data_IF_509463532269
#
_entry.id   IF_509463532269
#
_cell.length_a   1.000
_cell.length_b   1.000
_cell.length_c   1.000
_cell.angle_alpha   90.00
_cell.angle_beta   90.00
_cell.angle_gamma   90.00
#
_symmetry.space_group_name_H-M   'P 1'
#
loop_
_entity.id
_entity.type
_entity.pdbx_description
1 polymer ?
#
# COMPACT_ATOMS: atom_id res chain seq x y z
N UNK A 1 -12.52 12.70 -7.34
CA UNK A 1 -13.19 11.84 -7.67
C UNK A 1 -14.01 11.19 -7.17
N UNK A 2 -15.60 10.64 -7.15
CA UNK A 2 -16.56 9.65 -6.49
C UNK A 2 -16.48 8.35 -6.61
N UNK A 3 -16.10 7.77 -5.72
CA UNK A 3 -15.90 6.03 -5.63
C UNK A 3 -16.50 5.76 -4.62
N UNK A 4 -17.62 5.03 -5.43
CA UNK A 4 -18.51 3.97 -4.86
C UNK A 4 -17.60 2.35 -4.11
N UNK A 5 -17.68 2.29 -2.99
CA UNK A 5 -17.10 1.66 -2.53
C UNK A 5 -17.77 0.48 -1.66
N UNK A 6 -18.20 -1.01 -1.98
CA UNK A 6 -18.73 -1.85 -1.06
C UNK A 6 -17.30 -2.62 -0.28
N UNK A 7 -18.16 -2.99 1.09
CA UNK A 7 -16.80 -3.80 1.65
C UNK A 7 -16.32 -2.44 2.20
N UNK A 8 -15.96 -1.24 2.18
CA UNK A 8 -15.63 -0.16 2.95
C UNK A 8 -15.13 0.09 4.28
N UNK A 9 -16.06 -0.84 5.37
CA UNK A 9 -16.11 -0.38 6.76
C UNK A 9 -14.53 -2.27 6.79
N UNK A 10 -14.73 -3.10 6.00
CA UNK A 10 -13.51 -4.34 5.35
C UNK A 10 -12.53 -3.71 6.36
N UNK A 11 -11.65 -4.90 6.42
CA UNK A 11 -10.29 -4.64 6.70
C UNK A 11 -9.24 -3.48 5.42
N UNK A 12 -9.39 -4.46 4.39
CA UNK A 12 -8.92 -3.89 3.11
C UNK A 12 -9.65 -2.92 2.96
N UNK A 13 -11.01 -2.85 2.95
CA UNK A 13 -11.46 -1.32 2.92
C UNK A 13 -11.17 -0.28 2.97
N UNK A 14 -10.89 -0.38 4.71
CA UNK A 14 -10.26 1.16 5.53
C UNK A 14 -9.27 1.23 4.96
N UNK A 15 -8.27 0.46 4.70
CA UNK A 15 -7.17 0.93 4.42
C UNK A 15 -7.08 1.24 3.36
N UNK A 16 -7.64 0.96 2.10
CA UNK A 16 -8.23 1.88 0.82
C UNK A 16 -8.70 2.72 0.63
N UNK A 17 -9.67 3.02 1.88
CA UNK A 17 -10.56 3.79 1.69
C UNK A 17 -9.14 5.64 2.14
N UNK A 18 -9.10 4.93 3.36
CA UNK A 18 -8.04 6.17 4.16
C UNK A 18 -6.91 6.31 2.62
N UNK A 19 -6.48 5.44 2.16
CA UNK A 19 -4.97 5.39 1.05
C UNK A 19 -6.13 6.50 -0.39
N UNK A 20 -7.25 6.40 -0.30
CA UNK A 20 -7.34 7.16 -1.57
C UNK A 20 -8.25 8.30 -1.00
N UNK A 21 -8.53 8.76 -0.14
CA UNK A 21 -8.87 10.07 0.53
C UNK A 21 -7.62 10.55 0.71
N UNK A 22 -6.75 10.21 1.13
CA UNK A 22 -5.65 11.22 1.91
C UNK A 22 -4.77 11.37 0.92
N UNK A 23 -4.39 10.41 -0.16
CA UNK A 23 -3.39 10.44 -1.72
C UNK A 23 -4.10 10.31 -2.36
N UNK A 24 -5.47 10.14 -3.06
CA UNK A 24 -5.75 10.65 -4.19
C UNK A 24 -6.51 11.69 -4.24
N UNK A 25 -7.11 12.42 -3.30
CA UNK A 25 -8.21 13.55 -2.57
C UNK A 25 -9.02 13.00 -3.26
N UNK A 26 -9.67 11.13 -3.47
CA UNK A 26 -11.14 10.59 -3.95
C UNK A 26 -12.08 10.96 -2.30
N UNK A 27 -13.32 11.13 -3.18
CA UNK A 27 -14.58 10.95 -2.42
C UNK A 27 -15.09 9.69 -2.32
N UNK A 28 -14.85 8.85 -1.13
CA UNK A 28 -15.13 7.33 -0.92
C UNK A 28 -16.93 7.88 -0.66
N UNK A 29 -17.73 6.73 -1.53
CA UNK A 29 -19.55 6.67 -1.30
C UNK A 29 -19.59 5.01 -0.33
N UNK A 30 -19.38 4.86 0.75
CA UNK A 30 -19.56 3.50 1.30
C UNK A 30 -20.94 2.79 1.05
N UNK A 31 -21.03 1.63 0.05
CA UNK A 31 -22.21 1.10 -0.18
C UNK A 31 -22.57 -0.16 0.70
N UNK A 32 -23.17 0.25 1.46
CA UNK A 32 -23.32 -0.24 3.10
C UNK A 32 -24.26 -2.06 2.50
N UNK A 33 -24.74 -2.46 3.29
CA UNK A 33 -25.69 -4.16 2.54
C UNK A 33 -26.61 -3.94 2.46
N UNK A 34 -27.29 -2.36 3.12
CA UNK A 34 -28.68 -1.97 3.46
C UNK A 34 -29.15 -2.00 1.80
N UNK A 35 -28.45 -1.14 1.39
CA UNK A 35 -28.27 -0.65 -0.38
C UNK A 35 -28.61 -1.79 -1.42
N UNK A 36 -28.26 -3.35 -0.55
CA UNK A 36 -28.64 -4.61 -1.11
C UNK A 36 -29.91 -5.14 -0.97
N UNK A 37 -30.45 -4.73 -0.25
CA UNK A 37 -31.88 -5.44 0.24
C UNK A 37 -32.91 -5.12 -1.19
N UNK A 38 -34.23 -6.03 -1.11
CA UNK A 38 -35.33 -5.69 -1.67
C UNK A 38 -35.58 -4.72 -1.82
N UNK A 39 -36.35 -3.61 -2.83
CA UNK A 39 -36.80 -2.42 -2.60
C UNK A 39 -35.69 -1.55 -2.66
N UNK A 40 -34.64 -1.58 -2.36
CA UNK A 40 -33.49 -0.17 -2.46
C UNK A 40 -33.06 -0.35 -3.89
N UNK A 41 -33.21 -1.16 -5.27
CA UNK A 41 -32.67 -0.80 -6.35
C UNK A 41 -32.52 0.49 -6.88
N UNK A 42 -33.55 1.21 -6.73
CA UNK A 42 -33.75 2.93 -7.02
C UNK A 42 -32.70 3.64 -6.03
N UNK A 43 -32.41 3.52 -4.70
CA UNK A 43 -31.16 4.04 -4.32
C UNK A 43 -30.05 4.16 -4.89
N UNK A 44 -29.12 2.46 -4.63
CA UNK A 44 -28.64 1.99 -5.84
C UNK A 44 -28.13 2.90 -6.75
N UNK A 45 -28.97 3.08 -7.58
CA UNK A 45 -29.20 3.89 -9.05
C UNK A 45 -28.34 5.14 -8.95
N UNK A 46 -29.52 5.64 -8.12
CA UNK A 46 -29.31 7.01 -7.95
C UNK A 46 -27.64 7.44 -7.24
N UNK A 47 -27.32 6.45 -6.36
CA UNK A 47 -25.74 6.61 -5.95
C UNK A 47 -24.70 6.55 -6.68
N UNK A 48 -24.87 5.15 -7.73
CA UNK A 48 -23.98 5.14 -9.06
C UNK A 48 -24.29 6.01 -9.89
N UNK A 49 -25.34 6.66 -10.28
CA UNK A 49 -25.19 8.07 -11.16
C UNK A 49 -24.45 9.46 -10.97
N UNK A 50 -23.96 9.44 -9.27
CA UNK A 50 -22.72 10.42 -9.38
C UNK A 50 -21.59 9.68 -8.60
N UNK A 51 -21.03 8.59 -9.34
CA UNK A 51 -19.88 8.09 -9.16
C UNK A 51 -18.98 8.14 -10.30
N UNK A 52 -17.64 8.22 -10.07
CA UNK A 52 -16.86 8.28 -11.61
C UNK A 52 -16.44 6.66 -11.45
N UNK A 53 -15.81 6.22 -10.24
CA UNK A 53 -15.73 4.76 -9.72
C UNK A 53 -16.60 3.61 -9.18
N UNK A 54 -16.42 2.55 -9.29
CA UNK A 54 -16.77 1.60 -8.60
C UNK A 54 -15.92 0.76 -8.21
N UNK A 55 -15.83 0.45 -6.39
CA UNK A 55 -14.57 -0.32 -6.00
C UNK A 55 -15.30 -1.71 -5.27
N UNK A 56 -15.65 -2.55 -5.99
CA UNK A 56 -16.21 -4.31 -5.30
C UNK A 56 -15.68 -4.79 -4.45
N UNK A 57 -15.65 -4.50 -3.22
CA UNK A 57 -14.62 -5.61 -2.09
C UNK A 57 -15.69 -6.19 -1.36
N UNK A 58 -16.96 -6.55 -1.30
CA UNK A 58 -17.68 -7.19 -0.74
C UNK A 58 -17.64 -8.69 -0.99
N UNK A 59 -17.20 -9.10 0.86
CA UNK A 59 -17.08 -10.46 0.68
C UNK A 59 -17.51 -10.51 1.82
N UNK A 60 -17.95 -12.06 2.34
CA UNK A 60 -17.97 -12.47 4.07
C UNK A 60 -16.58 -12.80 4.29
N UNK A 61 -16.62 -13.10 5.34
CA UNK A 61 -14.66 -13.91 5.75
C UNK A 61 -14.83 -15.20 5.01
N UNK A 62 -13.38 -16.11 4.99
CA UNK A 62 -13.57 -17.22 4.11
C UNK A 62 -13.19 -17.92 5.05
N UNK A 63 -12.55 -17.39 6.81
CA UNK A 63 -11.66 -18.17 7.42
C UNK A 63 -12.46 -18.89 8.40
N UNK A 64 -13.69 -19.06 8.08
CA UNK A 64 -14.50 -20.06 9.04
C UNK A 64 -15.00 -21.26 8.22
N UNK A 65 -15.18 -22.19 8.83
CA UNK A 65 -16.01 -23.74 8.72
C UNK A 65 -16.54 -23.55 7.31
N UNK A 66 -16.54 -23.93 6.32
CA UNK A 66 -17.58 -24.20 5.27
C UNK A 66 -18.78 -24.86 5.24
N UNK A 67 -19.57 -24.17 6.23
CA UNK A 67 -21.34 -25.16 6.50
C UNK A 67 -21.73 -25.04 5.03
N UNK A 68 -23.07 -25.27 4.38
CA UNK A 68 -23.62 -25.30 3.62
C UNK A 68 -24.47 -24.01 3.85
N UNK A 69 -24.36 -23.52 4.78
CA UNK A 69 -25.25 -22.04 5.20
C UNK A 69 -23.92 -20.84 4.72
N UNK A 70 -22.75 -21.02 5.20
CA UNK A 70 -21.55 -20.08 5.24
C UNK A 70 -21.30 -20.15 3.62
N UNK A 71 -21.24 -21.29 2.91
CA UNK A 71 -20.97 -21.26 1.66
C UNK A 71 -21.99 -20.61 0.83
N UNK A 72 -23.65 -20.49 1.26
CA UNK A 72 -24.23 -19.94 0.37
C UNK A 72 -24.02 -17.85 0.97
N UNK A 73 -23.74 -17.59 2.37
CA UNK A 73 -23.35 -16.62 2.28
C UNK A 73 -22.17 -15.85 1.81
N UNK A 74 -21.22 -16.60 1.39
CA UNK A 74 -19.75 -16.77 0.91
C UNK A 74 -20.16 -16.41 -0.70
N UNK A 75 -20.98 -16.81 -1.21
CA UNK A 75 -21.75 -16.95 -2.46
C UNK A 75 -22.22 -15.15 -3.02
N UNK A 76 -23.32 -15.57 -1.78
CA UNK A 76 -24.45 -14.27 -1.76
C UNK A 76 -23.59 -12.87 -1.90
N UNK A 77 -22.82 -12.96 -0.99
CA UNK A 77 -21.57 -11.69 -0.60
C UNK A 77 -21.34 -11.08 -2.20
N UNK A 78 -20.58 -12.13 -2.38
CA UNK A 78 -20.24 -12.37 -3.79
C UNK A 78 -20.69 -11.60 -5.09
N UNK A 79 -21.55 -12.84 -5.57
CA UNK A 79 -21.25 -13.19 -6.63
C UNK A 79 -23.63 -12.75 -7.01
N UNK A 80 -24.10 -12.46 -5.72
CA UNK A 80 -25.47 -11.76 -5.63
C UNK A 80 -25.48 -10.35 -5.46
N UNK A 81 -24.24 -9.64 -4.56
CA UNK A 81 -24.11 -8.54 -4.79
C UNK A 81 -23.42 -7.79 -6.05
N UNK A 82 -22.75 -8.29 -6.58
CA UNK A 82 -22.19 -8.08 -7.98
C UNK A 82 -23.15 -7.77 -8.61
N UNK A 83 -24.02 -8.80 -9.12
CA UNK A 83 -25.20 -8.89 -9.60
C UNK A 83 -26.18 -7.92 -9.49
N UNK A 84 -26.54 -7.24 -8.54
CA UNK A 84 -27.20 -5.68 -8.22
C UNK A 84 -26.53 -4.91 -8.03
N UNK A 85 -24.99 -4.70 -8.42
CA UNK A 85 -24.11 -3.27 -8.67
C UNK A 85 -24.15 -3.55 -9.90
N UNK A 86 -23.97 -4.50 -10.83
CA UNK A 86 -24.20 -4.23 -12.40
C UNK A 86 -25.85 -4.09 -13.11
N UNK A 87 -26.58 -5.09 -12.31
CA UNK A 87 -28.02 -4.36 -12.52
C UNK A 87 -28.54 -2.88 -12.39
N UNK A 88 -28.05 -2.12 -11.61
CA UNK A 88 -27.83 -0.91 -11.30
C UNK A 88 -27.06 -0.30 -12.54
N UNK A 89 -26.02 -0.55 -12.70
CA UNK A 89 -25.21 0.15 -13.33
C UNK A 89 -25.62 0.23 -14.82
N UNK A 90 -26.73 -1.03 -15.32
CA UNK A 90 -26.82 -1.26 -16.55
C UNK A 90 -28.12 0.42 -16.98
N UNK A 91 -28.63 0.47 -15.66
CA UNK A 91 -30.37 1.10 -15.40
C UNK A 91 -29.60 2.72 -15.57
N UNK A 92 -28.06 2.70 -14.87
CA UNK A 92 -27.71 4.48 -14.94
C UNK A 92 -27.63 5.06 -16.25
N UNK A 93 -28.04 6.36 -16.20
CA UNK A 93 -27.90 6.64 -17.54
C UNK A 93 -26.40 7.74 -17.84
N UNK A 94 -25.51 8.15 -16.80
CA UNK A 94 -24.60 8.57 -16.82
C UNK A 94 -23.17 7.50 -16.25
N UNK A 95 -22.77 6.38 -16.61
CA UNK A 95 -22.00 5.80 -16.19
C UNK A 95 -20.57 5.86 -15.74
N UNK A 96 -20.41 5.02 -14.58
CA UNK A 96 -18.94 5.32 -14.05
C UNK A 96 -17.82 4.85 -15.13
N UNK A 97 -17.11 5.39 -15.12
CA UNK A 97 -15.83 5.37 -16.14
C UNK A 97 -15.00 3.95 -15.80
N UNK A 98 -15.35 3.56 -14.51
CA UNK A 98 -14.38 2.26 -14.16
C UNK A 98 -14.89 1.40 -13.05
N UNK A 99 -15.13 0.17 -13.34
CA UNK A 99 -15.45 -0.83 -12.21
C UNK A 99 -14.06 -1.75 -11.64
N UNK A 100 -13.72 -1.56 -11.02
CA UNK A 100 -13.22 -2.73 -10.28
C UNK A 100 -13.62 -3.83 -9.49
N UNK A 101 -13.59 -5.24 -9.73
CA UNK A 101 -14.46 -6.00 -9.46
C UNK A 101 -13.23 -6.78 -8.36
N UNK A 102 -13.31 -7.12 -6.44
CA UNK A 102 -12.34 -8.27 -6.49
C UNK A 102 -12.81 -9.37 -6.82
N UNK A 103 -11.38 -10.31 -6.80
CA UNK A 103 -11.58 -12.03 -7.31
C UNK A 103 -10.43 -12.15 -6.21
N UNK A 104 -10.21 -13.52 -5.84
CA UNK A 104 -8.81 -14.37 -5.97
C UNK A 104 -8.17 -15.11 -6.45
N UNK A 105 -7.22 -15.44 -6.23
CA UNK A 105 -6.00 -16.42 -6.48
C UNK A 105 -6.66 -17.66 -6.83
N UNK A 106 -7.17 -18.24 -5.94
CA UNK A 106 -8.09 -19.08 -5.66
C UNK A 106 -9.07 -19.54 -6.92
N UNK A 107 -9.45 -18.84 -7.85
CA UNK A 107 -9.56 -19.13 -9.47
C UNK A 107 -8.90 -20.24 -10.06
N UNK A 108 -7.38 -20.25 -9.64
CA UNK A 108 -6.19 -21.20 -10.63
C UNK A 108 -6.25 -22.48 -9.82
N UNK A 109 -5.55 -23.33 -10.74
CA UNK A 109 -5.50 -24.94 -10.07
C UNK A 109 -4.52 -24.96 -8.85
N UNK A 110 -4.44 -25.29 -7.89
CA UNK A 110 -3.65 -25.87 -7.25
C UNK A 110 -2.07 -26.56 -7.71
N UNK A 111 -1.35 -25.98 -7.18
CA UNK A 111 0.08 -26.47 -7.51
C UNK A 111 0.49 -25.89 -9.16
N UNK A 112 -0.20 -25.41 -9.70
CA UNK A 112 0.43 -24.99 -10.68
C UNK A 112 0.86 -23.80 -10.72
N UNK A 113 1.96 -23.39 -11.73
CA UNK A 113 2.43 -22.20 -12.11
C UNK A 113 1.57 -20.98 -13.18
N UNK A 114 1.25 -19.96 -12.51
CA UNK A 114 0.23 -19.85 -13.54
C UNK A 114 0.44 -17.95 -13.49
N UNK A 115 -0.34 -17.44 -14.23
CA UNK A 115 -0.82 -16.07 -13.92
C UNK A 115 -1.67 -15.23 -15.13
N UNK A 116 -1.91 -14.13 -15.35
CA UNK A 116 -3.33 -13.76 -16.08
C UNK A 116 -3.66 -14.93 -17.26
N UNK A 117 -2.67 -14.85 -17.80
CA UNK A 117 -2.60 -15.35 -19.70
C UNK A 117 -3.06 -16.74 -19.45
N UNK A 118 -3.37 -17.07 -18.16
CA UNK A 118 -3.57 -18.98 -17.80
C UNK A 118 -5.43 -19.13 -17.89
N UNK A 119 -5.88 -19.81 -18.91
CA UNK A 119 -7.35 -19.83 -18.57
C UNK A 119 -8.35 -21.05 -17.80
N UNK A 120 -6.80 -22.25 -17.74
CA UNK A 120 -7.44 -22.94 -16.92
C UNK A 120 -7.62 -22.52 -15.96
N UNK A 121 -9.01 -22.94 -14.98
CA UNK A 121 -9.50 -23.17 -13.60
C UNK A 121 -9.82 -23.65 -13.04
N UNK A 122 -9.12 -24.02 -11.46
CA UNK A 122 -9.15 -24.63 -10.37
C UNK A 122 -10.52 -25.36 -10.46
N UNK A 123 -10.40 -26.47 -9.69
CA UNK A 123 -11.59 -27.23 -9.39
C UNK A 123 -11.99 -26.62 -7.85
N UNK A 124 -13.23 -27.11 -6.82
CA UNK A 124 -13.89 -26.95 -5.96
C UNK A 124 -14.43 -25.93 -5.85
N UNK A 125 -15.02 -25.47 -4.24
CA UNK A 125 -15.50 -24.39 -4.28
C UNK A 125 -15.48 -23.40 -4.49
N UNK A 126 -13.93 -23.25 -3.92
CA UNK A 126 -12.96 -21.66 -4.04
C UNK A 126 -13.28 -21.49 -5.69
N UNK A 127 -12.63 -22.26 -6.35
CA UNK A 127 -12.33 -21.86 -7.76
C UNK A 127 -14.60 -21.92 -8.96
N UNK A 128 -14.83 -22.35 -7.88
CA UNK A 128 -16.21 -22.34 -8.60
C UNK A 128 -16.79 -20.82 -8.15
N UNK A 129 -16.70 -20.57 -6.66
CA UNK A 129 -17.27 -19.02 -6.38
C UNK A 129 -16.29 -17.99 -7.65
N UNK A 130 -15.05 -17.98 -7.21
CA UNK A 130 -14.38 -16.96 -8.01
C UNK A 130 -14.76 -17.04 -9.67
N UNK A 131 -15.03 -18.04 -10.32
CA UNK A 131 -15.81 -18.02 -11.76
C UNK A 131 -17.13 -17.36 -11.88
N UNK A 132 -17.79 -18.02 -10.58
CA UNK A 132 -19.12 -17.46 -11.18
C UNK A 132 -18.77 -15.82 -10.65
N UNK A 133 -17.78 -14.90 -9.56
CA UNK A 133 -18.01 -14.03 -9.30
C UNK A 133 -17.84 -13.27 -10.73
N UNK A 134 -16.55 -13.29 -10.90
CA UNK A 134 -15.86 -12.71 -12.36
C UNK A 134 -16.89 -12.72 -13.45
N UNK A 135 -17.62 -13.88 -13.55
CA UNK A 135 -18.72 -13.67 -14.80
C UNK A 135 -19.21 -13.04 -14.75
N UNK A 136 -19.80 -13.26 -13.36
CA UNK A 136 -20.95 -11.78 -13.06
C UNK A 136 -20.21 -10.36 -13.11
N UNK A 137 -18.83 -10.65 -13.17
CA UNK A 137 -18.94 -8.84 -13.10
C UNK A 137 -18.59 -8.28 -14.71
N UNK A 138 -18.38 -9.46 -15.61
CA UNK A 138 -18.27 -9.48 -17.14
C UNK A 138 -19.20 -8.99 -17.37
N UNK A 139 -20.83 -9.05 -17.07
CA UNK A 139 -21.82 -8.20 -17.23
C UNK A 139 -21.74 -6.96 -17.56
N UNK A 140 -20.62 -6.19 -17.19
CA UNK A 140 -20.23 -5.08 -16.61
C UNK A 140 -20.37 -3.65 -18.48
N UNK A 141 -21.47 -2.42 -18.50
CA UNK A 141 -21.39 -2.26 -19.55
C UNK A 141 -20.18 -1.85 -20.70
N UNK A 142 -20.25 -2.18 -21.65
CA UNK A 142 -18.96 -1.70 -22.47
C UNK A 142 -18.54 -0.07 -22.08
N UNK A 143 -19.30 0.92 -21.97
CA UNK A 143 -18.80 1.95 -21.68
C UNK A 143 -18.46 2.29 -19.97
N UNK A 144 -17.94 1.20 -18.84
CA UNK A 144 -17.71 0.84 -17.98
C UNK A 144 -16.32 0.31 -18.14
N UNK A 145 -15.14 0.98 -17.99
CA UNK A 145 -13.90 -0.15 -18.15
C UNK A 145 -14.37 -1.32 -16.92
N UNK A 146 -13.74 -2.62 -17.26
CA UNK A 146 -14.05 -2.83 -15.87
C UNK A 146 -12.28 -3.96 -15.83
N UNK A 147 -12.05 -4.04 -14.83
CA UNK A 147 -11.03 -4.41 -13.76
C UNK A 147 -11.15 -5.31 -13.04
N UNK A 148 -10.31 -6.57 -12.94
CA UNK A 148 -10.82 -7.40 -12.31
C UNK A 148 -9.83 -7.99 -11.54
N UNK A 149 -9.46 -8.28 -10.06
CA UNK A 149 -8.56 -7.85 -9.27
C UNK A 149 -8.42 -9.62 -8.44
N UNK A 150 -7.72 -10.28 -9.36
CA UNK A 150 -7.37 -11.78 -8.24
C UNK A 150 -6.16 -11.20 -7.06
N UNK A 151 -7.22 -11.33 -5.64
CA UNK A 151 -5.98 -11.20 -4.51
C UNK A 151 -5.36 -12.17 -4.59
N UNK A 152 -3.96 -12.18 -3.78
CA UNK A 152 -3.47 -13.13 -3.00
C UNK A 152 -3.80 -12.90 -1.46
N UNK A 153 -2.99 -13.71 -0.38
CA UNK A 153 -3.36 -13.21 1.12
C UNK A 153 -2.44 -12.02 1.21
N UNK A 154 -3.65 -10.95 1.42
CA UNK A 154 -3.57 -9.54 1.92
C UNK A 154 -2.45 -9.38 3.65
N UNK A 155 -1.08 -8.97 3.37
CA UNK A 155 -0.59 -8.80 4.43
C UNK A 155 -0.53 -7.52 4.71
N UNK A 156 -0.78 -7.28 6.49
CA UNK A 156 0.13 -6.01 6.82
C UNK A 156 0.11 -6.02 8.35
N UNK A 157 1.23 -5.74 8.99
CA UNK A 157 1.99 -5.68 10.21
C UNK A 157 0.74 -5.19 11.34
N UNK A 158 -0.47 -4.52 10.91
CA UNK A 158 -1.51 -4.05 11.83
C UNK A 158 -2.57 -4.67 12.12
N UNK A 159 -2.88 -6.25 10.78
CA UNK A 159 -4.24 -6.66 11.53
C UNK A 159 -4.08 -7.74 10.14
N UNK A 160 -5.44 -8.41 9.63
CA UNK A 160 -5.72 -9.11 8.90
C UNK A 160 -5.21 -10.40 9.53
N UNK A 161 -4.96 -11.49 8.39
CA UNK A 161 -4.06 -12.32 8.31
C UNK A 161 -2.86 -12.79 9.05
N UNK A 162 -2.15 -11.59 8.45
CA UNK A 162 -0.66 -11.17 9.67
C UNK A 162 -0.89 -11.03 10.74
N UNK A 163 -1.93 -10.41 11.25
CA UNK A 163 -2.11 -10.37 12.89
C UNK A 163 -2.75 -12.28 13.60
N UNK A 164 -3.33 -13.06 13.07
CA UNK A 164 -3.31 -14.29 13.03
C UNK A 164 -2.01 -15.34 12.88
N UNK A 165 -1.57 -15.26 12.42
CA UNK A 165 -0.12 -15.64 12.04
C UNK A 165 0.89 -15.01 13.17
N UNK A 166 0.63 -14.04 13.73
CA UNK A 166 1.39 -13.44 14.82
C UNK A 166 1.28 -13.84 15.88
N UNK A 167 0.00 -14.45 16.69
CA UNK A 167 -1.05 -15.05 17.67
C UNK A 167 0.05 -16.23 18.37
N UNK A 168 0.41 -16.65 17.32
CA UNK A 168 1.26 -18.23 18.23
C UNK A 168 2.45 -17.80 18.29
N UNK A 169 3.56 -16.43 17.73
CA UNK A 169 4.44 -16.41 17.88
C UNK A 169 4.88 -15.46 18.34
N UNK A 170 4.03 -14.85 18.96
CA UNK A 170 3.93 -13.69 20.20
C UNK A 170 3.73 -14.59 21.55
N UNK A 171 2.68 -15.61 21.50
CA UNK A 171 2.38 -15.91 22.70
C UNK A 171 3.50 -17.10 23.12
N UNK A 172 4.05 -18.16 22.65
CA UNK A 172 5.13 -18.86 22.71
C UNK A 172 6.01 -18.69 21.99
N UNK A 173 6.99 -17.70 21.26
CA UNK A 173 7.79 -17.20 20.37
C UNK A 173 8.07 -18.64 19.27
N UNK A 174 7.25 -18.82 19.10
CA UNK A 174 6.85 -20.13 17.50
C UNK A 174 6.50 -19.77 16.78
N UNK A 175 7.19 -19.76 15.29
CA UNK A 175 6.12 -19.48 13.52
C UNK A 175 5.98 -20.75 13.63
N UNK A 176 4.41 -20.79 13.29
CA UNK A 176 4.00 -21.68 12.71
C UNK A 176 4.04 -21.64 11.18
N UNK A 177 4.34 -22.65 10.27
CA UNK A 177 4.43 -23.51 9.08
C UNK A 177 2.41 -23.84 9.06
N UNK A 178 1.81 -23.83 8.10
CA UNK A 178 1.00 -24.36 7.84
C UNK A 178 0.96 -25.81 6.75
N UNK A 179 0.22 -26.37 7.09
CA UNK A 179 0.03 -27.85 5.99
C UNK A 179 1.91 -28.75 5.80
N UNK A 180 2.18 -29.09 4.75
CA UNK A 180 2.98 -29.56 4.37
C UNK A 180 4.21 -28.42 4.45
N UNK A 181 3.81 -27.60 4.21
CA UNK A 181 5.01 -25.92 4.33
C UNK A 181 5.43 -25.53 3.40
N UNK A 182 5.31 -26.43 2.08
CA UNK A 182 5.81 -26.97 0.25
C UNK A 182 5.14 -25.98 -0.45
N UNK A 183 3.66 -25.73 -0.02
CA UNK A 183 3.34 -25.65 -0.99
C UNK A 183 3.39 -23.58 -1.01
N UNK A 184 3.06 -22.87 -2.21
CA UNK A 184 3.39 -21.84 -2.53
C UNK A 184 2.22 -20.86 -1.68
N UNK A 185 2.85 -19.69 -1.56
CA UNK A 185 2.13 -18.91 -0.49
C UNK A 185 2.31 -17.61 -1.20
N UNK A 186 0.95 -17.57 -2.93
CA UNK A 186 0.55 -16.52 -3.05
C UNK A 186 0.57 -15.04 -2.19
N UNK A 187 1.02 -13.90 -1.81
CA UNK A 187 0.46 -12.48 -0.74
C UNK A 187 1.11 -11.92 -1.47
N UNK A 188 0.60 -10.24 -0.76
CA UNK A 188 0.53 -8.90 -1.53
C UNK A 188 0.68 -8.15 0.11
N UNK A 189 1.34 -7.02 -0.15
CA UNK A 189 1.38 -6.05 0.82
C UNK A 189 0.18 -5.22 0.88
N UNK A 190 -0.29 -4.99 2.16
CA UNK A 190 -1.87 -4.23 2.01
C UNK A 190 -1.79 -2.68 1.20
N UNK A 191 0.08 -1.96 1.39
CA UNK A 191 0.13 -0.83 0.81
C UNK A 191 0.33 -0.59 -0.80
N UNK A 192 1.36 -2.16 -1.45
CA UNK A 192 0.96 -2.12 -2.69
C UNK A 192 -0.55 -2.74 -3.45
N UNK A 193 -1.14 -3.15 -2.61
CA UNK A 193 -2.63 -3.12 -3.09
C UNK A 193 -3.13 -2.13 -3.13
N UNK A 194 -3.13 -1.38 -1.78
CA UNK A 194 -4.09 0.35 -2.12
C UNK A 194 -2.81 0.62 -3.60
N UNK A 195 -2.25 1.10 -3.62
CA UNK A 195 -0.86 1.30 -4.81
C UNK A 195 -1.53 1.21 -6.00
N UNK A 196 -1.94 -0.44 -5.92
CA UNK A 196 -2.26 -1.16 -7.34
C UNK A 196 -3.52 -0.84 -7.69
N UNK A 197 -4.45 -0.46 -7.00
CA UNK A 197 -5.93 0.40 -6.94
C UNK A 197 -6.10 1.65 -7.61
N UNK A 198 -4.96 2.56 -6.54
CA UNK A 198 -4.99 3.54 -7.06
C UNK A 198 -3.92 3.81 -8.70
N UNK A 199 -3.50 2.81 -8.92
CA UNK A 199 -3.16 2.95 -10.64
C UNK A 199 -4.27 2.25 -11.54
N UNK A 200 -4.75 1.45 -11.10
CA UNK A 200 -6.09 0.84 -12.16
C UNK A 200 -6.72 2.25 -12.46
N UNK A 201 -7.22 3.55 -11.24
CA UNK A 201 -7.63 4.22 -11.77
C UNK A 201 -7.52 5.78 -12.28
N UNK A 202 -5.94 5.63 -12.04
CA UNK A 202 -5.10 6.69 -13.10
C UNK A 202 -4.48 6.50 -14.40
N UNK A 203 -4.42 4.96 -14.61
CA UNK A 203 -4.10 4.24 -15.84
C UNK A 203 -5.55 3.44 -16.86
N UNK A 204 -5.98 4.78 -17.32
CA UNK A 204 -6.86 4.39 -18.18
C UNK A 204 -7.22 3.11 -19.36
N UNK A 205 -5.95 2.41 -19.99
CA UNK A 205 -5.89 1.49 -20.94
C UNK A 205 -5.72 0.16 -19.94
N UNK A 206 -5.66 0.04 -18.45
CA UNK A 206 -5.97 -1.01 -17.79
C UNK A 206 -7.09 -1.65 -18.13
N UNK A 207 -7.47 -2.65 -18.07
CA UNK A 207 -8.52 -3.43 -18.26
C UNK A 207 -8.11 -4.99 -18.09
N UNK A 208 -9.37 -5.98 -17.97
CA UNK A 208 -9.34 -7.10 -17.67
C UNK A 208 -8.94 -7.94 -16.34
N UNK A 209 -8.11 -8.81 -16.22
CA UNK A 209 -7.24 -9.25 -15.38
C UNK A 209 -6.44 -9.31 -14.93
N UNK A 210 -6.09 -8.81 -13.42
CA UNK A 210 -4.87 -8.40 -12.74
C UNK A 210 -4.79 -9.37 -11.71
N UNK A 211 -4.13 -10.07 -11.15
CA UNK A 211 -3.28 -10.86 -10.22
C UNK A 211 -2.54 -9.65 -8.97
N UNK A 212 -3.29 -9.76 -8.20
CA UNK A 212 -2.26 -8.91 -7.12
C UNK A 212 -1.94 -9.60 -5.71
N UNK A 213 -0.26 -9.74 -6.35
CA UNK A 213 0.74 -10.60 -5.87
C UNK A 213 1.93 -10.13 -5.51
N UNK A 214 2.58 -10.72 -4.74
CA UNK A 214 4.32 -9.52 -5.16
C UNK A 214 4.86 -10.66 -5.60
N UNK A 215 5.99 -9.80 -6.48
CA UNK A 215 6.39 -11.04 -7.42
C UNK A 215 7.26 -12.22 -6.94
N UNK A 216 7.59 -12.37 -5.57
CA UNK A 216 8.49 -13.05 -5.28
C UNK A 216 7.80 -14.15 -4.63
N UNK A 217 8.08 -15.70 -5.62
CA UNK A 217 7.50 -16.55 -5.62
C UNK A 217 8.09 -17.78 -4.48
N UNK A 218 7.06 -17.76 -3.10
CA UNK A 218 7.68 -18.35 -1.66
C UNK A 218 6.64 -19.47 -1.10
N UNK A 219 7.38 -20.60 -0.65
CA UNK A 219 6.45 -21.48 0.11
C UNK A 219 6.09 -20.54 1.30
N UNK A 220 4.86 -21.45 1.76
CA UNK A 220 4.57 -21.27 3.20
C UNK A 220 5.27 -21.47 4.66
N UNK A 221 6.41 -22.69 4.50
CA UNK A 221 7.70 -22.78 4.86
C UNK A 221 8.68 -21.42 4.72
N UNK A 222 9.05 -20.84 3.67
CA UNK A 222 10.01 -20.06 3.93
C UNK A 222 9.17 -19.01 4.22
N UNK A 223 8.13 -18.19 4.36
CA UNK A 223 7.45 -17.04 4.88
C UNK A 223 7.12 -17.42 6.33
N UNK A 224 7.25 -18.19 6.89
CA UNK A 224 7.00 -18.80 8.65
C UNK A 224 8.55 -18.42 9.11
N UNK A 225 9.45 -19.37 8.40
CA UNK A 225 11.17 -19.25 8.47
C UNK A 225 11.51 -17.64 8.59
N UNK A 226 10.93 -16.67 7.57
CA UNK A 226 11.06 -15.48 7.58
C UNK A 226 10.71 -14.05 8.63
N UNK A 227 9.29 -14.80 8.84
CA UNK A 227 8.70 -14.40 10.18
C UNK A 227 9.06 -14.72 11.15
N UNK A 228 9.34 -15.77 11.51
CA UNK A 228 10.45 -15.90 12.85
C UNK A 228 11.36 -15.33 13.02
N UNK A 229 12.03 -15.63 12.02
CA UNK A 229 13.97 -14.22 11.85
C UNK A 229 13.26 -12.96 12.57
N UNK A 230 12.69 -12.37 11.83
CA UNK A 230 12.18 -11.08 11.98
C UNK A 230 11.10 -10.51 13.17
N UNK A 231 10.63 -11.54 13.82
CA UNK A 231 10.13 -11.45 15.19
C UNK A 231 10.98 -12.25 16.50
N UNK A 232 12.09 -12.86 16.14
CA UNK A 232 12.85 -13.19 17.22
C UNK A 232 12.41 -14.62 17.48
N UNK A 233 11.84 -15.59 17.15
CA UNK A 233 11.23 -16.50 17.15
C UNK A 233 12.32 -17.72 17.43
N UNK A 234 12.26 -18.33 18.79
CA UNK A 234 12.83 -19.51 18.02
C UNK A 234 12.99 -20.39 17.71
N UNK A 235 11.83 -21.04 17.02
CA UNK A 235 11.59 -22.32 16.67
C UNK A 235 10.59 -21.74 15.09
N UNK A 236 11.05 -22.56 14.24
CA UNK A 236 9.36 -23.03 12.98
C UNK A 236 9.09 -24.38 12.96
N UNK A 237 7.80 -24.60 13.53
CA UNK A 237 7.03 -25.60 13.34
C UNK A 237 6.28 -25.77 12.40
N UNK A 238 6.12 -27.47 12.37
CA UNK A 238 4.97 -27.56 10.80
C UNK A 238 4.03 -28.12 11.74
N UNK A 239 2.80 -27.29 11.53
CA UNK A 239 1.81 -27.66 11.85
C UNK A 239 0.78 -28.61 10.79
N UNK A 240 0.29 -29.89 11.11
CA UNK A 240 0.25 -30.94 10.41
C UNK A 240 -1.64 -30.26 10.01
N UNK A 241 -1.94 -30.57 8.28
CA UNK A 241 -2.92 -30.21 7.63
C UNK A 241 -4.33 -31.03 8.25
N UNK A 242 -4.08 -31.92 8.83
CA UNK A 242 -4.83 -32.92 9.30
C UNK A 242 -5.67 -31.82 11.19
N UNK A 243 -4.88 -31.06 11.36
CA UNK A 243 -5.30 -30.19 12.62
C UNK A 243 -6.26 -29.04 12.06
N UNK A 244 -5.81 -28.53 11.00
CA UNK A 244 -6.70 -27.28 10.35
C UNK A 244 -7.92 -27.91 9.33
N UNK A 245 -7.80 -29.42 8.94
CA UNK A 245 -9.29 -30.37 8.51
C UNK A 245 -10.32 -30.44 9.67
N UNK A 246 -9.39 -30.82 11.10
CA UNK A 246 -10.53 -30.43 12.42
C UNK A 246 -11.22 -29.50 12.52
N UNK A 247 -10.12 -28.24 12.77
CA UNK A 247 -10.87 -27.18 12.92
C UNK A 247 -11.74 -26.04 11.52
N UNK A 248 -11.30 -26.46 10.96
CA UNK A 248 -11.97 -25.36 9.02
C UNK A 248 -12.55 -26.73 8.24
N UNK A 249 -12.39 -28.11 8.58
CA UNK A 249 -13.21 -28.63 7.69
C UNK A 249 -12.65 -28.42 5.98
N UNK A 250 -13.51 -28.43 5.30
CA UNK A 250 -12.90 -28.19 4.02
C UNK A 250 -12.27 -26.85 3.79
N UNK A 251 -12.78 -25.86 4.24
CA UNK A 251 -12.10 -24.75 4.19
C UNK A 251 -10.28 -24.76 4.62
N UNK A 252 -9.72 -26.12 5.24
CA UNK A 252 -8.34 -26.07 5.13
C UNK A 252 -8.02 -26.12 3.99
N UNK A 253 -8.82 -26.43 3.02
CA UNK A 253 -8.06 -26.62 1.70
C UNK A 253 -7.53 -25.33 1.35
N UNK A 254 -8.01 -24.34 1.63
CA UNK A 254 -7.68 -22.93 1.34
C UNK A 254 -6.23 -22.57 1.76
N UNK A 255 -5.83 -23.03 2.89
CA UNK A 255 -5.09 -22.58 3.95
C UNK A 255 -3.89 -23.85 3.50
N UNK A 256 -3.80 -24.84 2.58
CA UNK A 256 -2.78 -26.30 2.66
C UNK A 256 -2.64 -26.17 1.66
N UNK A 257 -3.20 -26.11 0.73
CA UNK A 257 -3.13 -25.26 -1.18
C UNK A 257 -2.47 -24.31 -1.56
N UNK A 258 -1.71 -24.26 -2.52
CA UNK A 258 -1.19 -23.03 -2.53
C UNK A 258 -1.16 -22.79 -4.34
N UNK A 259 -1.00 -21.53 -4.88
CA UNK A 259 -0.73 -21.78 -6.67
C UNK A 259 0.63 -20.95 -6.51
N UNK A 260 1.05 -21.23 -7.44
CA UNK A 260 2.43 -20.09 -7.88
C UNK A 260 2.01 -19.18 -8.65
N UNK A 261 1.52 -18.15 -8.29
CA UNK A 261 0.80 -16.99 -9.04
C UNK A 261 2.05 -15.94 -9.27
N UNK A 262 1.50 -15.70 -10.62
CA UNK A 262 2.56 -14.21 -11.15
C UNK A 262 1.69 -13.16 -11.71
N UNK A 263 2.10 -12.03 -10.97
CA UNK A 263 1.75 -10.60 -11.21
C UNK A 263 2.14 -9.98 -12.98
N UNK A 264 1.68 -10.89 -13.93
CA UNK A 264 2.66 -10.76 -15.25
C UNK A 264 2.05 -9.18 -15.43
N UNK A 265 0.84 -9.48 -15.66
CA UNK A 265 -0.02 -8.12 -16.96
C UNK A 265 0.51 -6.91 -15.71
N UNK A 266 0.30 -6.80 -14.29
CA UNK A 266 0.57 -5.89 -13.29
C UNK A 266 1.94 -5.16 -13.49
N UNK A 267 2.84 -5.61 -13.48
CA UNK A 267 4.01 -5.71 -14.52
C UNK A 267 4.42 -5.25 -15.70
N UNK A 268 3.47 -5.82 -16.73
CA UNK A 268 3.99 -5.55 -17.95
C UNK A 268 2.98 -3.99 -18.18
N UNK A 269 2.07 -3.45 -16.89
CA UNK A 269 1.30 -2.22 -17.37
C UNK A 269 2.15 -1.06 -16.91
N UNK A 270 3.37 -1.61 -16.32
CA UNK A 270 4.44 -0.77 -15.60
C UNK A 270 4.20 -0.23 -14.16
N UNK A 271 3.48 -1.36 -13.29
CA UNK A 271 3.26 -1.11 -11.82
C UNK A 271 5.03 -1.39 -11.15
N UNK A 272 5.15 -1.02 -10.09
CA UNK A 272 6.64 -0.71 -9.24
C UNK A 272 6.03 -1.07 -7.89
N UNK A 273 6.22 -2.58 -7.29
CA UNK A 273 6.22 -2.49 -6.10
C UNK A 273 7.01 -2.47 -4.98
N UNK A 274 7.01 -2.09 -3.83
CA UNK A 274 7.01 -1.09 -3.01
C UNK A 274 7.95 -2.38 -2.06
N UNK A 275 7.18 -3.70 -1.84
CA UNK A 275 7.14 -4.54 -0.77
C UNK A 275 7.40 -5.69 -1.54
N UNK A 276 8.48 -6.21 -3.07
CA UNK A 276 8.58 -7.09 -3.73
C UNK A 276 8.69 -7.99 -2.86
N UNK A 277 9.50 -9.05 -1.84
CA UNK A 277 9.52 -9.69 -1.15
C UNK A 277 9.40 -9.72 0.04
N UNK A 278 9.52 -10.68 1.22
CA UNK A 278 9.10 -11.37 2.43
C UNK A 278 10.14 -10.24 3.60
N UNK A 279 11.29 -10.71 3.22
CA UNK A 279 12.38 -9.62 3.58
C UNK A 279 11.74 -8.13 3.45
N UNK A 280 11.43 -7.47 2.67
CA UNK A 280 11.14 -6.53 2.48
C UNK A 280 9.99 -6.27 3.34
N UNK A 281 8.95 -7.34 3.87
CA UNK A 281 8.06 -6.66 4.12
C UNK A 281 7.86 -6.80 5.60
N UNK A 282 9.05 -7.42 6.21
CA UNK A 282 9.12 -7.36 7.65
C UNK A 282 10.73 -6.84 7.91
N UNK A 283 11.18 -6.45 7.29
CA UNK A 283 12.49 -5.05 7.94
C UNK A 283 12.00 -3.53 7.68
N UNK A 284 10.77 -3.58 7.14
CA UNK A 284 10.26 -1.80 7.16
C UNK A 284 10.95 -1.09 6.93
N UNK A 285 10.76 0.15 6.82
CA UNK A 285 12.13 1.22 6.65
C UNK A 285 13.14 1.64 7.03
N UNK A 286 14.26 1.81 6.09
CA UNK A 286 15.50 1.91 7.23
C UNK A 286 15.81 3.18 7.40
N UNK A 287 15.83 3.20 8.23
CA UNK A 287 16.14 4.93 8.81
C UNK A 287 17.42 5.06 9.09
N UNK A 288 18.56 4.31 8.52
CA UNK A 288 19.66 3.91 8.89
C UNK A 288 20.57 5.34 7.98
N UNK A 289 21.35 6.08 8.87
CA UNK A 289 21.94 7.51 8.47
C UNK A 289 23.10 7.37 7.63
N UNK A 290 23.72 8.38 7.11
CA UNK A 290 25.08 8.29 6.81
C UNK A 290 25.88 8.83 8.02
N UNK A 291 26.90 7.74 7.89
CA UNK A 291 28.13 7.51 9.12
C UNK A 291 29.09 8.73 9.42
N UNK A 292 28.99 9.81 8.44
CA UNK A 292 30.01 11.03 8.01
C UNK A 292 29.23 11.76 7.95
N UNK A 293 29.26 13.01 8.64
CA UNK A 293 28.73 14.71 8.73
C UNK A 293 29.71 15.47 8.64
N UNK A 294 30.21 15.79 7.80
CA UNK A 294 30.37 17.56 8.25
C UNK A 294 29.76 18.26 8.56
N UNK A 295 29.57 19.20 9.72
CA UNK A 295 28.47 20.30 9.93
C UNK A 295 28.65 21.14 8.88
N UNK A 296 29.95 21.59 9.08
CA UNK A 296 30.10 23.06 8.39
C UNK A 296 29.62 23.05 6.61
N UNK A 297 30.20 22.15 6.22
CA UNK A 297 29.74 21.93 5.10
C UNK A 297 28.23 21.82 4.80
N UNK A 298 27.57 20.55 5.72
CA UNK A 298 26.32 20.90 5.70
C UNK A 298 25.19 21.92 5.77
N UNK A 299 26.17 22.83 6.41
CA UNK A 299 25.27 24.72 6.70
C UNK A 299 25.19 25.05 5.33
N UNK A 300 24.59 26.13 5.57
CA UNK A 300 24.26 27.32 4.42
C UNK A 300 22.40 26.73 4.28
N UNK A 301 22.47 27.04 2.41
CA UNK A 301 21.08 27.04 1.91
C UNK A 301 20.98 25.86 1.45
N UNK A 302 19.95 25.22 1.58
CA UNK A 302 19.22 23.93 0.87
C UNK A 302 17.57 24.64 0.45
N UNK A 303 17.73 24.36 -1.22
CA UNK A 303 16.44 23.79 -1.54
C UNK A 303 15.84 22.84 -1.37
N UNK A 304 13.94 22.70 -1.20
CA UNK A 304 13.32 21.46 -1.15
C UNK A 304 12.57 21.13 -2.28
N UNK A 305 13.28 19.92 -2.89
CA UNK A 305 13.07 19.84 -4.35
C UNK A 305 11.72 18.81 -4.66
N UNK A 306 11.34 17.89 -3.35
CA UNK A 306 10.53 17.19 -3.48
C UNK A 306 10.31 16.90 -1.54
N UNK A 307 8.93 16.55 -1.11
CA UNK A 307 8.77 16.39 0.03
C UNK A 307 7.62 14.91 -0.07
N UNK A 308 7.24 14.29 1.46
CA UNK A 308 6.10 13.56 1.74
C UNK A 308 4.97 15.09 2.04
N UNK A 309 4.02 15.08 1.43
CA UNK A 309 3.25 16.66 1.91
C UNK A 309 2.72 16.21 3.54
N UNK A 310 2.88 17.10 4.11
CA UNK A 310 2.99 17.19 5.99
C UNK A 310 1.94 18.95 6.28
N UNK A 311 1.36 18.41 6.97
CA UNK A 311 0.33 19.20 7.71
C UNK A 311 0.94 20.76 7.95
N UNK A 312 2.45 20.87 8.30
CA UNK A 312 3.22 22.03 8.25
C UNK A 312 3.35 23.39 6.91
N UNK A 313 4.09 22.34 5.89
CA UNK A 313 4.29 22.48 4.67
C UNK A 313 3.11 22.77 3.73
N UNK A 314 2.18 22.34 3.87
CA UNK A 314 1.09 21.85 2.84
C UNK A 314 0.50 23.20 2.07
N UNK A 315 0.84 23.20 0.53
CA UNK A 315 0.48 23.61 -0.60
C UNK A 315 1.37 24.76 -0.72
N UNK A 316 2.28 24.93 0.11
CA UNK A 316 3.83 25.60 0.06
C UNK A 316 4.94 25.30 -0.84
N UNK A 317 5.30 26.44 -2.13
CA UNK A 317 6.36 26.35 -2.73
C UNK A 317 7.32 26.81 -2.68
N UNK A 318 8.68 27.11 -3.25
CA UNK A 318 9.88 28.31 -3.09
C UNK A 318 10.35 27.67 -1.97
N UNK A 319 10.05 26.45 -1.56
CA UNK A 319 10.44 25.87 0.02
C UNK A 319 11.94 26.02 0.04
N UNK A 320 12.37 26.82 1.06
CA UNK A 320 14.12 26.51 1.40
C UNK A 320 14.19 26.45 3.07
N UNK A 321 15.33 26.16 2.99
CA UNK A 321 16.24 25.69 4.38
C UNK A 321 17.49 26.30 4.50
N UNK A 322 17.64 27.32 5.72
CA UNK A 322 19.19 27.48 5.99
C UNK A 322 19.51 26.92 7.55
N UNK A 323 20.61 26.71 7.30
CA UNK A 323 21.31 25.95 8.36
C UNK A 323 22.37 26.97 8.73
N UNK A 324 22.52 27.53 9.95
CA UNK A 324 23.60 28.32 10.39
C UNK A 324 23.92 27.66 11.93
N UNK A 325 25.65 27.27 12.03
CA UNK A 325 26.38 26.33 13.35
C UNK A 325 26.43 27.85 14.10
N UNK A 326 25.92 27.37 15.54
CA UNK A 326 26.22 28.36 16.65
C UNK A 326 27.93 28.32 17.42
N UNK A 327 28.36 29.28 18.23
CA UNK A 327 29.47 28.92 19.35
C UNK A 327 29.06 27.56 20.04
N UNK A 328 28.16 27.07 20.50
CA UNK A 328 27.21 26.48 21.54
C UNK A 328 27.42 24.75 20.53
N UNK A 329 27.79 24.97 19.51
CA UNK A 329 27.62 23.65 18.52
C UNK A 329 25.98 23.18 17.95
N UNK A 330 25.28 24.14 18.70
CA UNK A 330 23.69 24.04 18.12
C UNK A 330 23.72 24.88 16.88
N UNK A 331 22.26 23.89 15.88
CA UNK A 331 22.35 24.82 14.99
C UNK A 331 21.15 26.15 14.42
N UNK A 332 21.12 26.61 14.21
CA UNK A 332 20.22 27.78 13.29
C UNK A 332 19.27 27.26 12.57
N UNK A 333 17.96 27.07 12.54
CA UNK A 333 17.35 26.46 11.75
C UNK A 333 16.22 27.59 10.87
N UNK A 334 16.45 28.10 9.63
CA UNK A 334 15.29 28.68 8.99
C UNK A 334 14.52 28.66 8.17
N UNK A 335 13.54 28.17 8.15
CA UNK A 335 12.56 26.97 6.80
C UNK A 335 11.90 28.25 6.27
N UNK A 336 11.76 28.65 4.67
CA UNK A 336 10.99 29.44 4.28
C UNK A 336 9.95 28.80 3.45
N UNK A 337 9.09 29.56 3.03
CA UNK A 337 8.58 28.68 2.06
C UNK A 337 6.78 30.06 1.58
N UNK A 338 6.99 29.47 0.45
CA UNK A 338 5.45 30.32 -0.23
C UNK A 338 4.60 29.80 -0.51
N UNK A 339 3.02 30.55 -0.40
CA UNK A 339 1.29 30.12 -0.87
C UNK A 339 1.50 30.97 -1.94
N UNK A 340 1.16 30.29 -3.15
CA UNK A 340 0.61 31.16 -4.15
C UNK A 340 -0.42 31.74 -3.33
N UNK A 341 -0.29 33.11 -4.07
CA UNK A 341 -1.74 33.90 -3.86
C UNK A 341 -1.88 34.82 -4.88
N UNK A 342 -3.33 34.89 -5.99
CA UNK A 342 -2.64 36.17 -6.71
C UNK A 342 -3.41 37.53 -6.13
N UNK A 343 -2.72 38.78 -6.42
CA UNK A 343 -1.24 38.74 -7.37
C UNK A 343 -0.18 38.52 -6.46
N UNK A 344 0.13 38.37 -5.45
CA UNK A 344 1.36 38.12 -5.28
C UNK A 344 1.09 36.78 -4.17
N UNK A 345 2.38 36.50 -3.77
CA UNK A 345 2.66 35.08 -3.28
C UNK A 345 3.34 35.50 -1.64
N UNK A 346 2.49 35.11 -0.93
CA UNK A 346 2.69 35.28 0.47
C UNK A 346 3.89 33.88 1.37
N UNK A 347 5.09 34.90 1.36
CA UNK A 347 6.15 33.72 2.00
C UNK A 347 5.83 33.32 3.45
N UNK A 348 6.35 32.86 4.36
CA UNK A 348 6.64 32.74 5.76
C UNK A 348 7.62 32.29 5.89
N UNK A 349 8.48 32.20 6.95
CA UNK A 349 9.45 32.28 7.69
C UNK A 349 9.52 31.70 8.87
N UNK A 350 9.79 30.04 9.27
CA UNK A 350 9.81 29.45 10.71
C UNK A 350 11.35 28.77 11.34
N UNK A 351 11.29 29.85 12.16
CA UNK A 351 12.96 29.63 12.99
C UNK A 351 12.55 28.44 14.06
N UNK A 352 13.65 27.88 14.07
CA UNK A 352 14.10 26.83 15.04
C UNK A 352 15.52 26.65 15.26
N UNK A 353 15.91 25.48 15.98
CA UNK A 353 17.26 24.82 16.42
C UNK A 353 17.34 23.52 16.33
N UNK A 354 18.51 23.21 15.87
CA UNK A 354 19.23 21.97 15.69
C UNK A 354 19.67 21.41 16.62
N UNK A 355 20.42 20.24 17.15
CA UNK A 355 21.43 19.25 17.77
C UNK A 355 21.75 18.12 16.83
N UNK A 356 22.66 17.63 17.31
CA UNK A 356 23.15 16.29 17.33
C UNK A 356 23.16 15.71 18.07
N UNK A 357 22.38 14.85 19.09
CA UNK A 357 22.19 14.43 20.72
C UNK A 357 23.51 13.67 20.50
N UNK A 358 24.16 13.03 19.70
CA UNK A 358 24.98 11.36 19.64
C UNK A 358 26.14 11.85 18.39
N UNK A 359 27.16 12.17 19.07
CA UNK A 359 28.03 12.28 17.88
C UNK A 359 28.31 11.32 17.39
N UNK A 360 28.48 10.50 17.79
CA UNK A 360 28.91 8.54 17.21
C UNK A 360 27.92 8.74 16.03
N UNK A 361 26.84 9.36 15.67
CA UNK A 361 25.74 9.30 14.87
C UNK A 361 25.48 10.45 14.27
N UNK A 362 26.58 10.96 13.76
CA UNK A 362 26.25 12.68 13.17
C UNK A 362 25.16 12.91 11.79
N UNK A 363 24.49 12.00 11.48
CA UNK A 363 23.49 11.81 10.67
C UNK A 363 22.07 12.37 11.22
N UNK A 364 22.25 11.60 12.76
CA UNK A 364 20.79 11.85 13.60
C UNK A 364 20.67 13.04 14.36
N UNK A 365 19.82 13.96 13.62
CA UNK A 365 19.51 15.46 14.35
C UNK A 365 18.28 15.46 15.14
N UNK A 366 18.10 16.20 15.68
CA UNK A 366 16.56 16.51 16.37
C UNK A 366 16.51 18.34 15.96
N UNK A 367 15.58 18.17 15.41
CA UNK A 367 14.69 20.00 15.34
C UNK A 367 13.92 20.06 15.91
N UNK A 368 13.85 21.43 16.89
CA UNK A 368 12.69 22.11 17.33
C UNK A 368 12.18 23.25 16.70
N UNK A 369 10.97 23.41 16.43
CA UNK A 369 10.63 25.20 15.84
C UNK A 369 9.22 25.54 16.72
N UNK A 370 9.69 24.83 17.82
CA UNK A 370 8.36 25.61 19.08
C UNK A 370 9.24 24.40 20.16
N UNK A 371 9.20 25.68 20.96
CA UNK A 371 9.84 24.98 22.51
C UNK A 371 10.97 24.25 22.72
N UNK A 372 10.79 23.52 23.23
CA UNK A 372 11.57 22.12 23.14
C UNK A 372 11.13 21.01 22.74
N UNK A 373 9.79 21.16 21.98
CA UNK A 373 9.27 19.33 21.09
C UNK A 373 10.33 19.00 20.19
N UNK A 374 11.64 18.54 19.92
CA UNK A 374 12.42 18.21 19.01
C UNK A 374 11.53 16.81 18.02
N UNK A 375 11.55 17.10 16.86
CA UNK A 375 11.53 15.90 15.93
C UNK A 375 12.75 15.59 15.35
N UNK A 376 12.85 14.36 14.63
CA UNK A 376 14.10 13.69 14.60
C UNK A 376 13.93 13.95 12.84
N UNK A 377 15.46 14.44 12.55
CA UNK A 377 15.77 14.78 11.36
C UNK A 377 17.11 13.83 10.82
N UNK A 378 16.61 12.62 10.00
CA UNK A 378 17.68 12.12 9.76
C UNK A 378 18.15 12.29 8.16
N UNK A 379 19.45 12.90 8.01
CA UNK A 379 20.21 12.73 7.02
C UNK A 379 20.80 10.86 6.58
N UNK A 380 19.95 10.61 5.66
CA UNK A 380 19.60 8.99 5.09
C UNK A 380 20.65 9.22 3.60
N UNK A 381 21.01 9.87 3.05
CA UNK A 381 21.93 9.67 1.78
C UNK A 381 22.12 11.39 1.78
N UNK A 382 23.77 11.71 1.34
CA UNK A 382 24.41 12.75 1.46
C UNK A 382 25.27 12.66 0.03
N UNK A 383 25.55 13.30 -0.93
CA UNK A 383 26.32 13.79 -1.85
C UNK A 383 28.11 14.18 -0.90
N UNK A 384 28.83 12.62 -0.47
CA UNK A 384 29.81 13.18 0.24
C UNK A 384 31.05 13.76 -0.43
N UNK A 385 31.00 14.29 -1.68
CA UNK A 385 32.11 14.81 -2.00
C UNK A 385 32.12 16.39 -2.40
N UNK A 386 30.69 16.78 -2.82
CA UNK A 386 30.07 17.78 -3.06
C UNK A 386 29.40 19.03 -1.80
N UNK A 387 28.97 17.75 -1.32
CA UNK A 387 26.98 17.89 -0.54
C UNK A 387 26.33 19.30 -1.29
N UNK A 388 25.99 18.71 -2.51
CA UNK A 388 24.67 18.97 -3.52
C UNK A 388 23.46 18.86 -3.58
N UNK A 389 23.42 17.87 -3.23
CA UNK A 389 22.36 16.98 -2.59
C UNK A 389 21.84 16.12 -1.56
N UNK A 390 20.83 15.67 -1.00
CA UNK A 390 20.34 15.33 0.34
C UNK A 390 18.90 14.32 0.16
N UNK A 391 19.33 13.04 1.01
CA UNK A 391 17.49 12.77 0.93
C UNK A 391 18.09 12.44 2.64
N UNK A 392 16.43 13.09 3.15
CA UNK A 392 16.50 13.12 4.38
C UNK A 392 15.28 12.99 5.06
N UNK A 393 14.67 11.80 6.20
CA UNK A 393 13.93 11.63 6.95
C UNK A 393 13.45 11.70 8.32
N UNK A 394 13.06 10.69 8.96
CA UNK A 394 12.72 10.56 10.51
C UNK A 394 13.04 9.25 10.94
N UNK A 395 12.69 8.93 12.16
CA UNK A 395 12.59 7.85 12.91
C UNK A 395 11.32 7.09 12.44
N UNK A 396 10.71 7.26 11.69
CA UNK A 396 9.37 6.92 10.84
C UNK A 396 9.35 7.17 9.24
N UNK A 397 8.79 6.87 8.67
CA UNK A 397 8.40 6.40 7.28
C UNK A 397 7.00 7.73 7.01
N UNK A 398 6.99 8.84 8.16
CA UNK A 398 5.95 9.34 7.51
C UNK A 398 6.41 10.62 6.84
N UNK A 399 7.78 10.99 7.03
CA UNK A 399 8.55 12.00 6.62
C UNK A 399 9.66 11.60 5.43
N UNK A 400 9.98 12.47 4.08
CA UNK A 400 10.93 12.33 3.85
C UNK A 400 10.72 13.78 2.76
N UNK A 401 12.45 13.86 2.40
CA UNK A 401 12.41 15.15 1.63
C UNK A 401 13.76 15.04 0.74
N UNK A 402 14.07 15.32 0.06
CA UNK A 402 14.98 15.57 -0.97
C UNK A 402 15.27 17.10 -1.08
N UNK A 403 16.43 17.47 -0.81
CA UNK A 403 17.33 18.29 -0.75
C UNK A 403 18.19 18.99 -1.91
N UNK A 404 18.34 20.24 -2.52
CA UNK A 404 19.32 20.50 -3.31
C UNK A 404 19.87 22.19 -2.67
N UNK A 405 21.57 22.33 -2.74
CA UNK A 405 21.91 22.98 -2.88
C UNK A 405 21.50 24.40 -4.64
N UNK A 406 21.21 23.57 -5.33
CA UNK A 406 20.87 24.41 -6.47
C UNK A 406 19.05 24.24 -6.47
N UNK A 407 18.03 25.19 -6.74
CA UNK A 407 17.01 25.60 -7.13
C UNK A 407 15.87 23.92 -8.08
N UNK A 408 17.00 23.82 -9.29
CA UNK A 408 16.86 22.16 -9.66
C UNK A 408 17.55 21.78 -9.62
N UNK A 409 17.26 20.24 -9.88
CA UNK A 409 18.23 18.77 -9.42
C UNK A 409 18.52 18.32 -10.86
N UNK A 410 19.57 17.78 -11.49
CA UNK A 410 19.40 16.86 -12.28
C UNK A 410 18.95 15.68 -12.18
N UNK A 411 17.97 15.13 -13.58
CA UNK A 411 17.32 14.21 -13.43
C UNK A 411 18.17 12.79 -13.10
N UNK A 412 19.13 13.00 -13.39
CA UNK A 412 20.07 11.13 -12.85
C UNK A 412 19.95 11.21 -11.49
N UNK A 413 20.35 12.43 -11.05
CA UNK A 413 20.18 12.61 -9.29
C UNK A 413 18.73 12.50 -8.85
N UNK A 414 17.90 12.44 -9.29
CA UNK A 414 16.62 12.96 -8.88
C UNK A 414 16.46 11.64 -9.10
N UNK A 415 16.48 10.86 -10.29
CA UNK A 415 16.28 9.06 -9.94
C UNK A 415 16.66 8.25 -8.97
N UNK A 416 18.39 8.69 -9.20
CA UNK A 416 19.35 8.20 -7.60
C UNK A 416 18.88 8.39 -6.35
N UNK A 417 17.90 9.53 -6.09
CA UNK A 417 17.80 9.11 -4.94
C UNK A 417 16.00 8.84 -4.65
N UNK A 418 15.42 9.08 -5.99
CA UNK A 418 14.19 8.52 -5.59
C UNK A 418 14.24 6.47 -5.68
N UNK A 419 15.25 6.47 -6.09
CA UNK A 419 15.91 4.89 -6.53
C UNK A 419 16.37 4.33 -4.39
N UNK A 420 17.16 5.63 -3.95
CA UNK A 420 17.39 5.33 -2.79
C UNK A 420 16.78 5.15 -1.98
N UNK A 421 15.98 6.20 -1.94
CA UNK A 421 14.60 6.23 -1.37
C UNK A 421 13.32 4.95 -1.28
N UNK A 422 13.38 4.22 -2.37
CA UNK A 422 12.72 3.11 -2.38
C UNK A 422 13.51 1.80 -2.08
N UNK A 423 14.47 1.82 -1.99
CA UNK A 423 15.81 0.63 -1.38
C UNK A 423 15.51 0.48 0.06
N UNK A 424 15.29 2.08 0.77
CA UNK A 424 15.10 1.56 2.10
C UNK A 424 14.00 1.40 2.64
N UNK A 425 12.52 1.51 1.37
CA UNK A 425 11.43 1.63 1.95
C UNK A 425 10.51 2.50 2.15
N UNK A 426 10.64 3.46 1.48
CA UNK A 426 9.89 4.54 1.45
C UNK A 426 8.98 4.19 0.28
N UNK A 427 7.45 5.33 0.35
CA UNK A 427 6.70 5.18 -0.59
C UNK A 427 7.21 6.17 -2.01
N UNK A 428 7.83 6.20 -2.85
CA UNK A 428 8.52 7.58 -3.41
C UNK A 428 7.18 7.99 -4.35
N UNK A 429 6.29 7.18 -4.43
CA UNK A 429 5.06 8.20 -5.47
C UNK A 429 4.18 9.11 -4.35
N UNK A 430 4.61 9.00 -3.11
CA UNK A 430 4.13 9.90 -1.97
C UNK A 430 5.01 11.23 -2.11
N UNK A 431 5.90 11.34 -2.66
CA UNK A 431 7.02 12.32 -3.14
C UNK A 431 6.00 13.47 -3.84
N UNK A 432 5.79 14.88 -3.20
CA UNK A 432 5.26 15.84 -4.45
C UNK A 432 6.74 16.54 -4.52
N UNK A 433 6.65 16.83 -6.09
CA UNK A 433 8.03 17.85 -6.46
C UNK A 433 7.14 19.55 -5.76
N UNK A 434 8.60 20.55 -5.94
CA UNK A 434 8.22 21.88 -5.22
C UNK A 434 8.49 22.02 -6.34
N UNK A 435 7.92 23.32 -7.03
CA UNK A 435 8.37 23.98 -7.49
C UNK A 435 9.00 25.27 -6.73
N UNK A 436 10.35 25.85 -7.64
CA UNK A 436 11.65 26.57 -6.68
C UNK A 436 11.69 27.28 -7.61
N UNK A 437 11.46 28.60 -7.57
CA UNK A 437 11.49 30.34 -9.03
C UNK A 437 12.59 31.14 -8.35
#
# INVERSE_FOLDING_TARGET
MNIAMTGATGYIGKHLSNYLTEKGGHRIIPLGRSMFREGMSGHLIQTLAHCDVIINLAGAPINKRWTPEHKQELFDSRVIVTHRIIRALNAVRTKPKLMISASAVGYYPALAEVDEYTRTRGDGFLSDLCYAWEKEARHCPEHTRLVITRFGVVLSPDGGAMQQMLRPLQAMKIAAAIGPGTQSFPWIDMRDLCRAMEFFISHEETRGVYNLVAPQQISQYTFAREMAKAYHAWATVVVPQTVFRILYGEAASFLTSGQRVRPTRLREAGFHFTVPSVERLFKGTDHSTVRILDLNRYMGLWYEIARYENRFERGLVDVTATYTLRPDGTIRVENRGCKRNFPYDICKTANGHAKIPDSSQPGKLKVSFFLNFYSDYYVLELDGENYNYALVGSSTDKYLWILSRTPQLPEEIKKKLVTAAERRGYDTNRLQWIEQF
#
